data_IF_977591953438
#
_entry.id   IF_977591953438
#
_cell.length_a   1.000
_cell.length_b   1.000
_cell.length_c   1.000
_cell.angle_alpha   90.00
_cell.angle_beta   90.00
_cell.angle_gamma   90.00
#
_symmetry.space_group_name_H-M   'P 1'
#
loop_
_entity.id
_entity.type
_entity.pdbx_description
1 polymer ?
#
# COMPACT_ATOMS: atom_id res chain seq x y z
N UNK A 1 -12.22 -2.50 -13.14
CA UNK A 1 -12.32 -2.33 -11.60
C UNK A 1 -13.21 -2.93 -10.72
N UNK A 2 -12.17 -4.16 -10.30
CA UNK A 2 -13.33 -5.13 -9.42
C UNK A 2 -13.21 -5.10 -7.71
N UNK A 3 -14.37 -4.81 -6.90
CA UNK A 3 -14.26 -4.24 -5.72
C UNK A 3 -14.86 -5.96 -5.46
N UNK A 4 -14.46 -6.14 -3.82
CA UNK A 4 -15.21 -7.38 -3.30
C UNK A 4 -16.29 -6.82 -2.45
N UNK A 5 -17.63 -8.14 -2.66
CA UNK A 5 -18.76 -8.04 -2.47
C UNK A 5 -19.55 -7.65 -1.01
N UNK A 6 -18.56 -7.77 -0.44
CA UNK A 6 -18.78 -6.87 1.40
C UNK A 6 -18.42 -5.46 1.06
N UNK A 7 -18.35 -5.13 0.16
CA UNK A 7 -17.66 -3.30 0.17
C UNK A 7 -19.11 -2.79 -1.13
N UNK A 8 -19.72 -3.15 -1.77
CA UNK A 8 -21.20 -2.50 -2.50
C UNK A 8 -21.36 -1.65 -1.91
N UNK A 9 -22.10 -1.73 -1.23
CA UNK A 9 -22.65 -0.91 -0.32
C UNK A 9 -21.54 0.83 -0.22
N UNK A 10 -20.63 0.46 0.42
CA UNK A 10 -19.60 1.57 0.31
C UNK A 10 -18.94 2.33 -0.88
N UNK A 11 -19.11 1.42 -2.04
CA UNK A 11 -19.13 1.99 -3.23
C UNK A 11 -20.03 2.79 -3.76
N UNK A 12 -21.38 2.20 -3.64
CA UNK A 12 -22.62 2.78 -4.20
C UNK A 12 -22.70 4.33 -3.62
N UNK A 13 -22.90 4.15 -1.80
CA UNK A 13 -21.89 5.39 -1.21
C UNK A 13 -21.00 6.55 -1.83
N UNK A 14 -19.83 5.90 -1.87
CA UNK A 14 -18.56 6.47 -2.77
C UNK A 14 -19.22 7.37 -3.93
N UNK A 15 -19.76 6.39 -4.54
CA UNK A 15 -20.36 7.07 -6.36
C UNK A 15 -21.38 7.99 -5.89
N UNK A 16 -22.20 8.10 -5.21
CA UNK A 16 -22.98 9.21 -4.84
C UNK A 16 -22.64 10.43 -4.00
N UNK A 17 -21.05 10.51 -3.84
CA UNK A 17 -20.70 11.62 -3.26
C UNK A 17 -19.65 11.95 -3.94
N UNK A 18 -19.22 11.64 -5.48
CA UNK A 18 -18.09 11.59 -5.90
C UNK A 18 -19.10 12.89 -7.04
N UNK A 19 -18.32 14.07 -6.87
CA UNK A 19 -18.76 15.41 -7.35
C UNK A 19 -18.87 15.11 -9.40
N UNK A 20 -20.21 15.13 -9.60
CA UNK A 20 -20.30 14.98 -11.21
C UNK A 20 -19.32 15.81 -11.83
N UNK A 21 -18.87 16.89 -11.94
CA UNK A 21 -17.67 18.13 -12.62
C UNK A 21 -16.75 17.31 -12.39
N UNK A 22 -15.78 17.75 -13.92
CA UNK A 22 -14.18 17.54 -14.38
C UNK A 22 -13.60 17.61 -13.31
N UNK A 23 -12.64 16.41 -12.63
CA UNK A 23 -11.57 16.28 -11.82
C UNK A 23 -10.14 17.40 -13.00
N UNK A 24 -9.60 18.17 -11.98
CA UNK A 24 -8.76 18.72 -12.77
C UNK A 24 -7.79 17.88 -13.60
N UNK A 25 -7.33 18.11 -14.91
CA UNK A 25 -5.88 17.40 -15.03
C UNK A 25 -4.52 17.96 -14.50
N UNK A 26 -3.35 16.72 -14.11
CA UNK A 26 -2.37 16.91 -13.57
C UNK A 26 -1.01 16.44 -14.50
N UNK A 27 -0.19 16.76 -14.89
CA UNK A 27 1.34 16.41 -15.25
C UNK A 27 1.50 15.05 -15.29
N UNK A 28 1.51 14.60 -13.83
CA UNK A 28 1.50 13.25 -13.58
C UNK A 28 1.04 12.19 -13.79
N UNK A 29 0.15 12.24 -13.83
CA UNK A 29 -0.96 10.90 -14.48
C UNK A 29 -0.15 10.54 -15.75
N UNK A 30 0.24 11.55 -16.99
CA UNK A 30 0.57 11.43 -18.26
C UNK A 30 1.78 10.17 -17.48
N UNK A 31 2.76 11.01 -16.99
CA UNK A 31 4.21 10.68 -16.50
C UNK A 31 3.92 9.01 -15.91
N UNK A 32 2.83 9.01 -15.07
CA UNK A 32 2.37 6.73 -14.33
C UNK A 32 2.52 6.23 -15.65
N UNK A 33 1.71 7.06 -16.71
CA UNK A 33 0.98 5.95 -17.78
C UNK A 33 2.47 5.83 -17.98
N UNK A 34 3.14 6.46 -18.92
CA UNK A 34 4.68 6.21 -19.29
C UNK A 34 4.97 5.38 -18.62
N UNK A 35 5.41 5.60 -16.94
CA UNK A 35 6.19 5.03 -16.57
C UNK A 35 5.38 2.97 -16.53
N UNK A 36 4.47 3.37 -16.04
CA UNK A 36 4.06 1.80 -15.93
C UNK A 36 3.80 1.05 -17.32
N UNK A 37 4.04 1.92 -18.54
CA UNK A 37 3.78 1.19 -19.55
C UNK A 37 5.14 0.83 -19.86
N UNK A 38 5.97 0.76 -19.27
CA UNK A 38 7.55 0.85 -19.92
C UNK A 38 7.97 -0.60 -18.89
N UNK A 39 7.67 -0.65 -17.95
CA UNK A 39 7.37 -1.52 -17.12
C UNK A 39 6.55 -2.86 -16.93
N UNK A 40 5.31 -2.59 -18.20
CA UNK A 40 4.80 -3.74 -19.17
C UNK A 40 5.42 -3.76 -19.64
N UNK A 41 6.29 -3.46 -20.81
CA UNK A 41 6.41 -3.60 -22.00
C UNK A 41 7.62 -4.34 -21.81
N UNK A 42 8.10 -4.26 -21.02
CA UNK A 42 9.42 -4.53 -20.48
C UNK A 42 9.19 -5.97 -20.06
N UNK A 43 8.95 -6.16 -19.00
CA UNK A 43 8.19 -7.86 -19.34
C UNK A 43 8.11 -8.68 -20.40
N UNK A 44 7.08 -8.31 -21.12
CA UNK A 44 6.01 -8.75 -22.44
C UNK A 44 7.58 -8.91 -23.22
N UNK A 45 8.44 -8.12 -23.16
CA UNK A 45 9.86 -8.12 -24.16
C UNK A 45 10.50 -9.04 -23.75
N UNK A 46 10.74 -9.48 -22.48
CA UNK A 46 12.18 -10.32 -21.69
C UNK A 46 11.66 -11.11 -20.94
N UNK A 47 10.22 -11.73 -20.56
CA UNK A 47 10.08 -12.90 -19.68
C UNK A 47 10.49 -14.24 -20.54
N UNK A 48 10.31 -14.26 -22.08
CA UNK A 48 10.53 -15.23 -22.44
C UNK A 48 11.96 -16.24 -21.96
N UNK A 49 12.98 -15.41 -22.02
CA UNK A 49 14.93 -15.39 -21.80
C UNK A 49 15.33 -15.30 -20.66
N UNK A 50 14.31 -14.57 -19.86
CA UNK A 50 14.83 -14.47 -18.00
C UNK A 50 13.62 -14.74 -17.29
N UNK A 51 12.93 -15.68 -17.56
CA UNK A 51 12.58 -16.07 -16.48
C UNK A 51 12.55 -17.63 -16.56
N UNK A 52 12.49 -18.14 -15.00
CA UNK A 52 13.00 -19.64 -14.90
C UNK A 52 11.58 -20.37 -14.11
N UNK A 53 11.23 -21.37 -13.83
CA UNK A 53 10.11 -21.89 -13.30
C UNK A 53 10.50 -22.86 -12.67
N UNK A 54 10.29 -23.20 -11.34
CA UNK A 54 10.48 -24.40 -10.90
C UNK A 54 9.46 -24.64 -10.05
N UNK A 55 8.94 -26.18 -9.67
CA UNK A 55 8.31 -26.29 -9.08
C UNK A 55 8.83 -27.08 -7.60
N UNK A 56 7.98 -26.76 -6.24
CA UNK A 56 8.81 -27.27 -5.21
C UNK A 56 7.39 -28.17 -4.51
N UNK A 57 8.27 -29.14 -3.81
CA UNK A 57 7.20 -29.73 -3.11
C UNK A 57 7.73 -30.89 -1.77
N UNK A 58 6.92 -31.23 -0.74
CA UNK A 58 7.27 -31.89 0.30
C UNK A 58 8.44 -31.08 0.85
N UNK A 59 9.60 -31.60 1.19
CA UNK A 59 10.61 -30.92 2.01
C UNK A 59 11.31 -30.01 1.40
N UNK A 60 11.22 -29.81 -0.16
CA UNK A 60 12.01 -29.06 -0.67
C UNK A 60 11.03 -27.28 -0.70
N UNK A 61 9.87 -27.19 -0.25
CA UNK A 61 9.09 -26.15 0.11
C UNK A 61 9.86 -25.08 1.21
N UNK A 62 10.15 -24.25 0.54
CA UNK A 62 10.15 -22.89 1.10
C UNK A 62 9.33 -22.29 2.20
N UNK A 63 9.56 -21.91 3.56
CA UNK A 63 8.81 -21.53 4.52
C UNK A 63 9.65 -20.55 5.46
N UNK A 64 8.82 -19.47 5.11
CA UNK A 64 9.46 -17.93 6.36
C UNK A 64 8.65 -17.76 7.32
N UNK A 65 8.88 -17.00 7.95
CA UNK A 65 8.38 -16.58 9.10
C UNK A 65 8.56 -15.07 9.73
N UNK A 66 8.13 -13.88 10.39
CA UNK A 66 8.50 -13.26 10.51
C UNK A 66 7.36 -12.52 11.84
N UNK A 67 7.68 -13.30 12.95
CA UNK A 67 7.10 -12.68 14.63
C UNK A 67 7.65 -11.17 14.86
N UNK A 68 6.87 -10.16 15.21
CA UNK A 68 5.40 -10.46 15.30
C UNK A 68 4.73 -9.89 13.68
N UNK A 69 5.42 -9.74 13.01
CA UNK A 69 4.68 -8.91 11.58
C UNK A 69 4.09 -9.58 10.60
N UNK A 70 4.44 -11.29 10.38
CA UNK A 70 3.42 -12.27 10.22
C UNK A 70 2.53 -13.15 11.64
N UNK A 71 1.50 -12.64 11.11
CA UNK A 71 0.80 -13.60 12.74
C UNK A 71 0.84 -15.24 13.00
N UNK A 72 1.11 -15.41 13.76
CA UNK A 72 1.54 -17.07 13.90
C UNK A 72 0.09 -17.37 13.50
N UNK A 73 -0.95 -17.49 13.80
CA UNK A 73 -2.15 -17.93 13.70
C UNK A 73 -2.44 -17.89 11.71
N UNK A 74 -1.58 -16.77 11.08
CA UNK A 74 -1.89 -17.34 9.81
C UNK A 74 -0.74 -18.07 8.88
N UNK A 75 0.91 -18.34 9.80
CA UNK A 75 1.91 -19.02 9.80
C UNK A 75 1.64 -20.40 10.17
N UNK A 76 0.80 -20.96 11.02
CA UNK A 76 0.67 -21.91 10.93
C UNK A 76 -0.60 -22.43 10.26
N UNK A 77 -1.47 -21.67 9.42
CA UNK A 77 -2.57 -22.14 8.55
C UNK A 77 -1.92 -22.43 6.99
N UNK A 78 -0.75 -21.25 6.60
CA UNK A 78 -0.09 -21.73 5.59
C UNK A 78 1.06 -22.70 5.78
N UNK A 79 1.65 -23.34 6.67
CA UNK A 79 2.49 -24.37 7.01
C UNK A 79 1.65 -25.64 7.19
N UNK A 80 0.49 -25.38 7.27
CA UNK A 80 -0.74 -26.89 7.42
C UNK A 80 -1.14 -26.88 6.16
N UNK A 81 -1.21 -26.00 5.09
CA UNK A 81 -2.39 -26.00 4.20
C UNK A 81 -1.21 -25.95 2.94
N UNK A 82 -0.03 -25.53 2.98
CA UNK A 82 0.87 -25.27 1.52
C UNK A 82 1.46 -27.16 1.18
N UNK A 83 0.97 -27.34 0.08
CA UNK A 83 1.47 -28.30 -0.38
C UNK A 83 2.60 -28.57 -1.78
N UNK A 84 2.20 -26.99 -2.55
CA UNK A 84 3.44 -27.08 -3.51
C UNK A 84 3.45 -25.60 -3.73
N UNK A 85 5.04 -25.56 -4.06
CA UNK A 85 5.36 -24.00 -4.61
C UNK A 85 6.04 -23.69 -5.94
N UNK A 86 5.16 -22.91 -6.67
CA UNK A 86 5.98 -22.00 -7.70
C UNK A 86 7.14 -21.25 -7.31
N UNK A 87 8.19 -21.61 -7.90
CA UNK A 87 9.22 -20.73 -7.87
C UNK A 87 9.56 -20.05 -8.95
N UNK A 88 10.04 -18.68 -9.13
CA UNK A 88 9.71 -18.38 -10.58
C UNK A 88 11.42 -17.56 -10.11
N UNK A 89 12.52 -17.55 -10.70
CA UNK A 89 13.74 -16.87 -10.96
C UNK A 89 13.51 -15.76 -12.02
N UNK A 90 13.50 -14.17 -11.68
CA UNK A 90 13.68 -13.58 -13.02
C UNK A 90 14.95 -12.94 -12.70
N UNK A 91 16.01 -13.02 -13.93
CA UNK A 91 16.99 -12.06 -14.39
C UNK A 91 17.05 -10.70 -14.80
N UNK A 92 17.43 -10.10 -14.34
CA UNK A 92 17.18 -8.62 -14.68
C UNK A 92 18.98 -7.99 -15.32
N UNK A 93 18.64 -7.47 -16.85
CA UNK A 93 19.87 -6.46 -17.01
C UNK A 93 21.06 -6.66 -15.55
N UNK A 94 22.29 -7.57 -16.03
CA UNK A 94 23.27 -7.06 -14.87
C UNK A 94 23.37 -8.06 -13.40
N UNK A 95 23.56 -7.39 -12.62
CA UNK A 95 23.67 -8.80 -11.68
C UNK A 95 22.03 -8.27 -10.31
N UNK A 96 20.98 -7.73 -11.03
CA UNK A 96 19.85 -8.40 -9.85
C UNK A 96 18.87 -9.57 -10.27
N UNK A 97 18.91 -10.47 -9.52
CA UNK A 97 17.63 -11.27 -9.36
C UNK A 97 16.20 -10.83 -8.54
N UNK A 98 15.35 -11.34 -8.91
CA UNK A 98 13.88 -11.72 -8.28
C UNK A 98 13.60 -12.43 -8.18
N UNK A 99 13.27 -13.43 -7.12
CA UNK A 99 13.00 -14.66 -6.71
C UNK A 99 11.44 -14.67 -5.85
N UNK A 100 10.50 -15.18 -6.94
CA UNK A 100 8.85 -15.15 -6.04
C UNK A 100 8.70 -16.52 -5.87
N UNK A 101 8.29 -16.64 -4.80
CA UNK A 101 7.96 -17.87 -4.71
C UNK A 101 5.94 -17.94 -4.22
N UNK A 102 5.44 -18.07 -4.91
CA UNK A 102 4.38 -18.46 -4.92
C UNK A 102 3.34 -19.92 -4.11
N UNK A 103 3.08 -19.78 -2.89
CA UNK A 103 2.65 -20.96 -1.72
C UNK A 103 1.42 -21.60 -2.37
N UNK A 104 1.16 -22.69 -2.77
CA UNK A 104 0.03 -23.06 -3.31
C UNK A 104 -0.64 -24.03 -1.93
N UNK A 105 -2.26 -23.03 -1.52
CA UNK A 105 -2.75 -23.92 -0.69
C UNK A 105 -3.95 -24.53 -0.81
N UNK A 106 -4.79 -25.68 -0.69
CA UNK A 106 -5.95 -26.26 -1.24
C UNK A 106 -6.14 -26.36 -2.81
N UNK A 107 -5.04 -26.10 -3.85
CA UNK A 107 -5.26 -26.05 -5.30
C UNK A 107 -4.50 -27.50 -5.83
N UNK A 108 -5.86 -28.35 -6.07
CA UNK A 108 -5.60 -29.67 -7.07
C UNK A 108 -5.03 -29.32 -8.26
N UNK A 109 -5.57 -28.23 -9.05
CA UNK A 109 -5.31 -27.41 -10.48
C UNK A 109 -4.60 -26.14 -10.12
N UNK A 110 -3.37 -25.92 -10.86
CA UNK A 110 -2.36 -24.75 -10.74
C UNK A 110 -3.00 -24.28 -11.95
N UNK A 111 -3.37 -23.21 -11.52
CA UNK A 111 -3.72 -21.84 -12.71
C UNK A 111 -2.43 -21.22 -12.96
N UNK A 112 -1.81 -22.00 -14.05
CA UNK A 112 -0.38 -21.07 -14.15
C UNK A 112 -0.57 -20.09 -15.08
N UNK A 113 -1.11 -19.95 -15.56
CA UNK A 113 -1.90 -18.42 -16.71
C UNK A 113 -1.93 -17.36 -15.21
N UNK A 114 -3.04 -17.50 -14.13
CA UNK A 114 -3.05 -16.50 -12.89
C UNK A 114 -1.43 -16.01 -12.29
N UNK A 115 -0.37 -17.14 -12.71
CA UNK A 115 0.62 -16.94 -11.73
C UNK A 115 1.99 -16.06 -12.72
N UNK A 116 1.58 -16.64 -13.90
CA UNK A 116 2.03 -15.84 -15.32
C UNK A 116 1.63 -14.44 -14.87
N UNK A 117 0.61 -14.01 -14.68
CA UNK A 117 -0.01 -12.30 -14.94
C UNK A 117 0.16 -11.74 -13.63
N UNK A 118 0.27 -12.47 -12.71
CA UNK A 118 0.98 -11.61 -11.20
C UNK A 118 2.35 -11.65 -11.48
N UNK A 119 3.10 -12.62 -12.21
CA UNK A 119 4.50 -12.07 -13.15
C UNK A 119 4.88 -11.08 -13.75
N UNK A 120 3.93 -10.83 -14.46
CA UNK A 120 3.60 -9.81 -15.24
C UNK A 120 3.60 -8.74 -14.22
N UNK A 121 3.32 -7.64 -13.63
CA UNK A 121 3.09 -7.12 -12.32
C UNK A 121 3.84 -6.96 -11.64
N UNK A 122 4.67 -8.27 -11.35
CA UNK A 122 5.68 -8.08 -10.21
C UNK A 122 6.87 -7.45 -10.74
N UNK A 123 7.25 -7.88 -11.83
CA UNK A 123 8.41 -7.38 -12.56
C UNK A 123 8.42 -6.17 -13.36
N UNK A 124 7.22 -5.59 -14.01
CA UNK A 124 7.13 -4.47 -14.21
C UNK A 124 7.05 -3.35 -12.86
N UNK A 125 6.81 -3.21 -12.14
CA UNK A 125 7.67 -2.56 -10.82
C UNK A 125 8.28 -3.07 -10.30
N UNK A 126 9.05 -4.17 -10.34
CA UNK A 126 10.47 -3.94 -9.90
C UNK A 126 10.98 -3.61 -10.90
N UNK A 127 11.23 -3.19 -12.07
CA UNK A 127 11.97 -2.96 -13.21
C UNK A 127 11.51 -0.96 -13.13
N UNK A 128 10.34 -0.79 -12.76
CA UNK A 128 10.09 0.72 -12.18
C UNK A 128 11.30 1.18 -10.99
N UNK A 129 11.06 -0.04 -9.80
CA UNK A 129 11.74 0.53 -9.03
C UNK A 129 13.51 0.87 -9.02
N UNK A 130 13.70 -0.27 -9.57
CA UNK A 130 15.47 -0.49 -10.26
C UNK A 130 15.80 0.54 -10.64
N UNK A 131 14.99 1.97 -11.53
CA UNK A 131 14.97 3.23 -12.37
C UNK A 131 15.40 4.22 -10.90
N UNK A 132 14.80 3.82 -9.72
CA UNK A 132 14.77 4.84 -8.70
C UNK A 132 16.05 4.81 -7.95
N UNK A 133 16.26 3.33 -7.03
CA UNK A 133 16.45 2.78 -6.38
C UNK A 133 18.07 3.10 -6.38
N UNK A 134 18.83 3.05 -4.98
CA UNK A 134 20.26 2.84 -4.65
C UNK A 134 21.01 1.95 -5.64
N UNK A 135 22.02 1.25 -6.30
CA UNK A 135 22.20 0.48 -6.71
C UNK A 135 22.38 -0.95 -6.08
N UNK A 136 22.65 -0.87 -4.63
CA UNK A 136 22.73 -1.75 -3.69
C UNK A 136 21.51 -2.13 -2.79
N UNK A 137 20.30 -1.88 -2.84
CA UNK A 137 19.18 -1.90 -2.21
C UNK A 137 18.77 -3.34 -2.95
N UNK A 138 18.41 -4.20 -2.89
CA UNK A 138 17.62 -5.41 -3.62
C UNK A 138 18.32 -5.73 -4.52
N UNK A 139 19.84 -6.55 -4.83
CA UNK A 139 20.05 -6.69 -5.56
C UNK A 139 19.80 -8.19 -5.97
N UNK A 140 19.65 -8.69 -4.73
CA UNK A 140 18.69 -9.80 -4.82
C UNK A 140 17.23 -10.06 -3.78
N UNK A 141 16.26 -10.24 -4.37
CA UNK A 141 15.20 -10.53 -3.26
C UNK A 141 14.19 -11.26 -4.09
N UNK A 142 13.95 -11.78 -2.69
CA UNK A 142 13.11 -13.04 -2.37
C UNK A 142 11.51 -12.61 -2.03
N UNK A 143 10.62 -12.80 -2.82
CA UNK A 143 8.80 -12.50 -2.61
C UNK A 143 8.55 -13.54 -2.12
N UNK A 144 8.13 -14.14 -0.70
CA UNK A 144 7.07 -15.16 -0.62
C UNK A 144 5.45 -14.68 -0.49
N UNK A 145 4.77 -15.65 -1.43
CA UNK A 145 3.53 -15.01 -1.59
C UNK A 145 2.81 -16.03 -1.14
N UNK A 146 2.02 -16.32 -0.21
CA UNK A 146 0.98 -17.20 0.39
C UNK A 146 -0.38 -17.15 0.45
N UNK A 147 -0.81 -15.48 -0.01
CA UNK A 147 -1.62 -15.19 -0.41
C UNK A 147 -3.43 -16.12 0.44
N UNK A 148 -3.10 -15.94 1.93
CA UNK A 148 -4.36 -17.06 3.02
C UNK A 148 -5.60 -16.03 2.30
N UNK A 149 -6.79 -16.36 2.68
CA UNK A 149 -7.89 -16.00 3.09
C UNK A 149 -8.14 -15.09 4.11
N UNK A 150 -7.60 -15.20 4.76
CA UNK A 150 -7.34 -14.08 6.26
C UNK A 150 -7.69 -13.10 5.76
N UNK A 151 -8.72 -11.98 6.21
CA UNK A 151 -8.76 -10.92 6.22
C UNK A 151 -9.06 -9.85 6.99
N UNK A 152 -8.49 -8.41 6.81
CA UNK A 152 -8.40 -7.60 7.85
C UNK A 152 -9.56 -6.84 8.35
N UNK A 153 -10.15 -7.65 9.23
CA UNK A 153 -11.14 -6.99 10.24
C UNK A 153 -10.79 -6.25 11.56
N UNK A 154 -11.81 -5.06 11.96
CA UNK A 154 -12.16 -4.69 13.30
C UNK A 154 -12.66 -6.01 13.82
N UNK A 155 -11.87 -5.79 15.39
CA UNK A 155 -12.01 -7.00 16.46
C UNK A 155 -13.76 -7.17 16.83
N UNK A 156 -14.45 -7.44 17.53
CA UNK A 156 -15.60 -8.13 18.11
C UNK A 156 -16.20 -6.81 19.37
N UNK A 157 -14.52 -6.70 19.63
CA UNK A 157 -15.05 -5.89 21.17
C UNK A 157 -14.15 -4.78 20.86
N UNK A 158 -14.86 -3.71 20.87
CA UNK A 158 -13.71 -2.35 21.17
C UNK A 158 -12.61 -2.27 22.58
N UNK A 159 -12.44 -3.10 23.13
CA UNK A 159 -11.22 -3.01 24.19
C UNK A 159 -10.25 -3.24 23.42
N UNK A 160 -10.64 -4.09 22.18
CA UNK A 160 -9.56 -4.80 22.02
C UNK A 160 -8.30 -3.58 21.25
N UNK A 161 -6.89 -3.86 21.50
CA UNK A 161 -6.14 -2.99 20.48
C UNK A 161 -5.65 -3.47 19.41
N UNK A 162 -5.73 -2.68 18.29
CA UNK A 162 -5.80 -2.88 16.61
C UNK A 162 -4.16 -3.04 16.87
N UNK A 163 -4.06 -4.34 16.09
CA UNK A 163 -2.22 -4.67 16.19
C UNK A 163 -2.15 -5.35 14.48
N UNK A 164 -0.83 -5.92 14.27
CA UNK A 164 -0.58 -6.65 13.22
C UNK A 164 -1.56 -7.70 12.76
N UNK A 165 -2.26 -8.45 13.09
CA UNK A 165 -3.45 -9.50 13.02
C UNK A 165 -4.61 -8.41 12.36
N UNK A 166 -5.06 -7.23 12.85
CA UNK A 166 -5.98 -6.82 12.26
C UNK A 166 -5.72 -6.24 10.88
N UNK A 167 -4.35 -5.38 11.00
CA UNK A 167 -4.14 -3.89 9.85
C UNK A 167 -2.48 -4.84 8.66
N UNK A 168 -2.02 -5.71 9.53
CA UNK A 168 -0.88 -5.95 8.26
C UNK A 168 -1.31 -7.04 7.19
N UNK A 169 -0.58 -7.25 6.16
CA UNK A 169 -0.56 -8.22 5.57
C UNK A 169 0.82 -8.31 4.46
N UNK A 170 1.70 -7.70 4.20
CA UNK A 170 3.46 -8.22 4.13
C UNK A 170 3.89 -7.29 5.39
N UNK A 171 5.31 -8.04 4.79
CA UNK A 171 6.19 -7.17 5.86
C UNK A 171 7.82 -7.73 4.56
N UNK A 172 8.75 -6.22 5.10
CA UNK A 172 9.87 -6.65 4.14
C UNK A 172 11.13 -6.34 4.88
N UNK A 173 12.65 -6.18 4.61
CA UNK A 173 13.70 -5.22 4.85
C UNK A 173 13.77 -4.01 4.10
N UNK A 174 14.24 -3.42 4.78
CA UNK A 174 14.51 -2.34 3.88
C UNK A 174 16.01 -2.27 3.05
N UNK A 175 15.81 -1.64 2.33
CA UNK A 175 17.20 -1.78 1.43
C UNK A 175 18.48 -2.60 1.60
N UNK A 176 17.84 -3.75 1.79
CA UNK A 176 18.61 -4.69 2.22
C UNK A 176 19.82 -5.30 0.72
N UNK A 177 20.98 -5.83 0.73
CA UNK A 177 21.50 -6.04 -0.88
C UNK A 177 20.69 -7.64 -0.93
N UNK A 178 20.58 -8.44 0.09
CA UNK A 178 19.68 -9.97 0.03
C UNK A 178 18.12 -9.47 0.79
N UNK A 179 17.69 -8.92 0.07
CA UNK A 179 16.59 -8.70 0.48
C UNK A 179 15.11 -9.50 0.67
N UNK A 180 14.24 -9.48 1.67
CA UNK A 180 13.09 -10.80 1.95
C UNK A 180 12.27 -9.73 1.67
N UNK A 181 10.77 -10.27 1.03
CA UNK A 181 9.27 -10.09 1.38
C UNK A 181 8.38 -11.07 1.68
N UNK A 182 7.63 -10.74 2.60
CA UNK A 182 6.36 -11.88 2.75
C UNK A 182 4.86 -10.77 2.75
N UNK A 183 4.61 -11.58 1.49
CA UNK A 183 3.22 -11.18 1.65
C UNK A 183 1.90 -12.33 1.82
N UNK A 184 1.32 -12.21 2.54
CA UNK A 184 0.18 -13.47 3.62
C UNK A 184 -1.17 -13.21 3.54
N UNK A 185 -1.77 -12.37 3.44
CA UNK A 185 -2.98 -12.53 2.43
C UNK A 185 -3.08 -11.99 1.41
N UNK A 186 -4.15 -12.37 0.57
CA UNK A 186 -4.39 -12.21 -1.08
C UNK A 186 -5.36 -11.10 -1.04
N UNK A 187 -6.32 -10.81 -0.20
CA UNK A 187 -6.31 -9.19 -0.48
C UNK A 187 -5.62 -7.96 -0.54
N UNK A 188 -6.15 -7.42 -1.42
CA UNK A 188 -4.91 -5.81 -2.05
C UNK A 188 -3.41 -6.73 -1.90
N UNK A 189 -3.36 -7.75 -2.18
CA UNK A 189 -1.81 -8.17 -2.68
C UNK A 189 -1.11 -7.58 -3.26
N UNK A 190 -1.43 -6.58 -4.31
CA UNK A 190 -0.34 -5.52 -5.29
C UNK A 190 0.00 -4.53 -5.06
N UNK A 191 -1.67 -4.18 -4.19
CA UNK A 191 -1.33 -2.93 -3.05
C UNK A 191 -0.16 -3.00 -2.14
N UNK A 192 -0.09 -4.12 -1.74
CA UNK A 192 1.08 -4.25 -0.47
C UNK A 192 2.03 -4.90 -1.28
N UNK A 193 2.25 -5.72 -2.34
CA UNK A 193 3.59 -5.57 -3.10
C UNK A 193 4.38 -4.52 -3.41
N UNK A 194 3.23 -3.36 -3.86
CA UNK A 194 3.99 -1.87 -4.13
C UNK A 194 4.67 -1.59 -3.09
N UNK A 195 3.99 -1.19 -1.93
CA UNK A 195 3.82 -1.06 -0.53
C UNK A 195 5.43 -1.33 0.43
N UNK A 196 5.52 -2.71 -0.04
CA UNK A 196 6.73 -3.67 0.48
C UNK A 196 7.89 -2.92 -0.54
N UNK A 197 7.88 -3.01 -1.48
CA UNK A 197 8.66 -3.20 -2.77
C UNK A 197 9.69 -2.05 -2.54
N UNK A 198 8.78 -0.91 -2.55
CA UNK A 198 8.99 0.96 -1.80
C UNK A 198 9.59 0.85 -0.55
N UNK A 199 9.79 0.39 0.59
CA UNK A 199 10.31 0.14 1.81
C UNK A 199 11.90 -1.18 0.88
N UNK A 200 11.18 -2.09 0.93
CA UNK A 200 12.76 -2.76 -0.01
C UNK A 200 13.79 -2.27 -0.75
N UNK A 201 13.02 -0.97 -1.96
CA UNK A 201 14.03 -0.22 -2.39
C UNK A 201 14.80 1.20 -1.90
N UNK A 202 14.11 1.26 -0.74
CA UNK A 202 14.77 2.77 0.02
C UNK A 202 13.82 3.74 -0.56
N UNK A 203 12.19 3.75 -0.95
CA UNK A 203 12.28 5.07 -1.11
C UNK A 203 11.45 6.03 -0.43
N UNK A 204 11.52 5.37 1.01
CA UNK A 204 10.92 6.28 2.14
C UNK A 204 11.63 6.73 2.50
N UNK A 205 11.15 7.39 4.26
CA UNK A 205 12.52 8.18 4.87
C UNK A 205 13.28 7.68 5.69
N UNK A 206 14.52 7.81 5.42
CA UNK A 206 15.29 7.01 6.37
C UNK A 206 15.27 7.10 7.78
N UNK A 207 16.17 6.21 8.20
CA UNK A 207 16.05 6.22 9.75
C UNK A 207 16.70 7.72 10.42
N UNK A 208 18.01 8.44 9.79
CA UNK A 208 18.40 9.25 10.17
C UNK A 208 17.11 10.20 10.70
N UNK A 209 16.23 10.80 9.49
CA UNK A 209 14.94 11.66 9.84
C UNK A 209 13.41 11.11 10.14
N UNK A 210 13.20 9.86 9.73
CA UNK A 210 12.17 9.30 10.82
C UNK A 210 11.58 9.99 12.08
N UNK A 211 12.43 9.96 13.07
CA UNK A 211 12.30 10.35 14.24
C UNK A 211 12.01 11.89 14.61
N UNK A 212 12.69 12.57 13.39
CA UNK A 212 12.88 13.91 13.59
C UNK A 212 11.30 14.52 13.11
N UNK A 213 10.92 13.89 11.85
CA UNK A 213 9.53 14.23 11.20
C UNK A 213 8.41 13.65 12.50
N UNK A 214 8.34 12.37 12.56
CA UNK A 214 7.37 11.50 13.65
C UNK A 214 6.96 13.03 14.58
N UNK A 215 8.49 13.61 15.56
CA UNK A 215 8.35 14.01 16.53
C UNK A 215 7.72 15.58 16.13
N UNK A 216 7.81 16.18 15.07
CA UNK A 216 6.99 17.35 14.87
C UNK A 216 5.83 17.04 14.27
N UNK A 217 5.42 15.49 13.75
CA UNK A 217 3.62 15.58 13.48
C UNK A 217 2.97 15.26 14.61
N UNK A 218 3.69 14.70 15.48
CA UNK A 218 3.21 14.34 16.73
C UNK A 218 2.20 15.41 17.46
N UNK A 219 2.92 16.68 17.56
CA UNK A 219 2.44 17.50 18.12
C UNK A 219 1.01 18.17 17.62
N UNK A 220 0.68 18.08 16.20
CA UNK A 220 -0.58 18.43 15.64
C UNK A 220 -1.83 17.35 16.44
N UNK A 221 -1.66 16.43 16.93
CA UNK A 221 -2.59 15.01 17.23
C UNK A 221 -2.30 14.82 18.75
N UNK A 222 -3.44 14.54 19.34
CA UNK A 222 -4.08 14.53 20.88
C UNK A 222 -4.22 12.99 21.22
N UNK A 223 -3.06 12.31 20.65
CA UNK A 223 -2.80 10.86 20.47
C UNK A 223 -1.54 10.24 20.92
N UNK A 224 -1.74 8.36 21.65
CA UNK A 224 -0.44 7.61 21.71
C UNK A 224 0.04 6.63 20.45
N UNK A 225 0.41 7.55 19.53
CA UNK A 225 1.33 6.71 18.42
C UNK A 225 2.63 7.25 18.16
N UNK A 226 3.24 6.49 18.07
CA UNK A 226 4.68 6.37 16.96
C UNK A 226 4.54 6.99 16.24
N UNK A 227 3.65 7.54 15.54
CA UNK A 227 3.57 8.23 14.18
C UNK A 227 4.32 8.15 13.24
N UNK A 228 4.34 6.95 12.68
CA UNK A 228 5.29 6.44 11.20
C UNK A 228 4.68 7.22 10.09
N UNK A 229 5.66 8.20 9.93
CA UNK A 229 5.18 9.38 9.11
C UNK A 229 5.78 8.36 7.40
N UNK A 230 6.75 7.20 7.64
CA UNK A 230 7.13 7.24 6.43
C UNK A 230 6.14 5.73 5.56
N UNK A 231 5.21 5.20 7.06
CA UNK A 231 4.70 4.20 6.78
C UNK A 231 3.16 4.65 5.60
N UNK A 232 3.11 5.95 5.93
CA UNK A 232 1.70 6.85 5.55
C UNK A 232 2.32 7.24 4.36
N UNK A 233 3.54 7.90 3.80
CA UNK A 233 4.02 8.20 2.73
C UNK A 233 4.23 7.26 1.49
N UNK A 234 4.76 5.64 2.27
CA UNK A 234 4.42 4.65 1.29
C UNK A 234 3.35 4.12 0.81
N UNK A 235 2.22 4.09 2.10
CA UNK A 235 0.73 3.67 1.78
C UNK A 235 0.32 4.61 0.54
N UNK A 236 0.22 5.88 0.41
CA UNK A 236 -0.21 7.14 -0.75
C UNK A 236 0.68 6.58 -1.52
N UNK A 237 1.49 6.58 -1.74
CA UNK A 237 2.13 6.02 -3.30
C UNK A 237 1.72 4.70 -3.86
N UNK A 238 1.77 3.81 -2.91
CA UNK A 238 1.13 2.31 -2.93
C UNK A 238 -0.04 2.01 -3.63
N UNK A 239 -1.15 3.15 -3.02
CA UNK A 239 -2.80 3.37 -3.65
C UNK A 239 -2.41 4.05 -4.69
N UNK A 240 -2.26 5.05 -4.83
CA UNK A 240 -1.86 5.66 -6.29
C UNK A 240 -1.25 4.86 -7.04
N UNK A 241 -0.67 4.08 -7.19
CA UNK A 241 0.59 3.25 -8.32
C UNK A 241 -0.38 1.86 -8.22
N UNK A 242 -1.22 1.15 -7.24
CA UNK A 242 -1.90 0.37 -7.74
C UNK A 242 -3.29 0.80 -8.73
N UNK A 243 -3.93 2.14 -8.19
CA UNK A 243 -4.98 2.55 -8.93
C UNK A 243 -4.46 2.85 -10.47
N UNK A 244 -3.10 3.25 -11.10
CA UNK A 244 -2.88 3.38 -11.69
C UNK A 244 -2.56 2.15 -12.86
N UNK A 245 -2.08 1.20 -12.15
CA UNK A 245 -1.83 -0.06 -13.01
C UNK A 245 -3.45 -0.70 -12.86
N UNK A 246 -4.73 -0.42 -12.14
CA UNK A 246 -6.04 -1.00 -12.49
C UNK A 246 -6.59 -0.10 -13.40
N UNK A 247 -6.03 1.15 -13.63
CA UNK A 247 -6.65 1.95 -14.63
C UNK A 247 -6.34 1.67 -16.13
N UNK A 248 -4.32 1.08 -16.35
CA UNK A 248 -4.08 0.53 -17.68
C UNK A 248 -4.45 -0.42 -18.11
N UNK A 249 -4.90 -1.69 -17.05
CA UNK A 249 -5.22 -2.77 -17.41
C UNK A 249 -6.67 -3.23 -17.99
N UNK A 250 -7.67 -1.78 -17.87
CA UNK A 250 -8.64 -1.74 -18.45
C UNK A 250 -8.47 -0.77 -19.71
N UNK A 251 -7.51 -0.12 -19.79
CA UNK A 251 -7.90 1.30 -20.60
C UNK A 251 -7.45 0.97 -22.30
N UNK A 252 -8.12 1.62 -22.85
CA UNK A 252 -8.01 1.44 -24.27
C UNK A 252 -6.99 2.21 -24.81
N UNK A 253 -6.79 3.18 -24.12
CA UNK A 253 -5.39 4.24 -24.99
C UNK A 253 -4.68 5.30 -23.67
N UNK A 254 -4.08 6.04 -23.81
CA UNK A 254 -3.66 7.44 -22.83
C UNK A 254 -4.55 7.94 -22.06
N UNK A 255 -5.47 8.30 -23.45
CA UNK A 255 -6.70 9.52 -22.45
C UNK A 255 -8.11 8.72 -21.78
N UNK A 256 -8.11 7.21 -22.38
CA UNK A 256 -8.85 6.61 -21.57
C UNK A 256 -8.63 6.59 -20.22
N UNK A 257 -7.32 5.58 -20.28
CA UNK A 257 -6.11 5.78 -18.94
C UNK A 257 -6.86 6.89 -17.76
N UNK A 258 -6.18 8.37 -18.34
CA UNK A 258 -6.28 9.65 -17.53
C UNK A 258 -7.80 9.76 -16.77
N UNK A 259 -8.81 9.15 -17.55
CA UNK A 259 -10.20 9.42 -17.02
C UNK A 259 -10.12 8.21 -15.90
N UNK A 260 -9.86 6.97 -16.25
CA UNK A 260 -10.39 5.82 -15.06
C UNK A 260 -9.51 6.25 -14.11
N UNK A 261 -8.00 6.59 -13.98
CA UNK A 261 -7.15 7.15 -12.99
C UNK A 261 -7.56 7.80 -12.06
N UNK A 262 -8.35 9.28 -12.66
CA UNK A 262 -9.08 10.28 -12.19
C UNK A 262 -10.30 9.88 -11.22
N UNK A 263 -10.98 8.96 -12.04
CA UNK A 263 -11.95 8.23 -10.83
C UNK A 263 -11.70 7.71 -10.38
N UNK A 264 -10.34 6.43 -10.33
CA UNK A 264 -10.29 5.26 -9.58
C UNK A 264 -9.54 6.58 -7.80
N UNK A 265 -9.02 7.42 -8.40
CA UNK A 265 -7.99 8.54 -7.37
C UNK A 265 -9.25 9.21 -6.19
N UNK A 266 -10.55 9.37 -6.76
CA UNK A 266 -11.72 9.97 -6.27
C UNK A 266 -12.07 8.93 -5.66
N UNK A 267 -12.41 7.99 -6.14
CA UNK A 267 -12.69 6.56 -5.25
C UNK A 267 -11.96 6.50 -4.13
N UNK A 268 -10.56 5.74 -3.91
CA UNK A 268 -9.73 6.01 -3.28
C UNK A 268 -9.72 7.58 -2.59
N UNK A 269 -9.77 8.47 -2.78
CA UNK A 269 -9.65 9.23 -1.75
C UNK A 269 -11.00 9.24 -0.49
N UNK A 270 -12.19 9.50 -1.46
CA UNK A 270 -13.24 8.96 -0.40
C UNK A 270 -13.06 8.11 0.24
N UNK A 271 -12.57 6.59 0.20
CA UNK A 271 -12.53 5.25 0.72
C UNK A 271 -11.53 5.37 2.14
N UNK A 272 -10.10 6.42 1.56
CA UNK A 272 -9.51 6.71 2.66
C UNK A 272 -9.91 7.39 3.99
N UNK A 273 -10.75 8.43 3.51
CA UNK A 273 -11.65 8.97 4.82
C UNK A 273 -12.27 8.14 5.36
N UNK A 274 -13.57 7.10 4.37
CA UNK A 274 -14.22 6.07 5.39
C UNK A 274 -13.34 5.23 6.10
N UNK A 275 -12.20 4.60 5.92
CA UNK A 275 -11.53 3.73 6.70
C UNK A 275 -10.72 5.03 7.56
N UNK A 276 -10.71 5.88 8.06
CA UNK A 276 -10.13 6.60 8.72
C UNK A 276 -11.00 6.86 9.99
N UNK A 277 -12.71 7.51 9.50
CA UNK A 277 -13.50 7.03 10.37
C UNK A 277 -13.80 5.75 10.94
N UNK A 278 -13.80 4.85 10.14
CA UNK A 278 -14.05 3.38 10.91
C UNK A 278 -12.60 3.18 12.06
N UNK A 279 -11.55 3.14 11.58
CA UNK A 279 -10.65 3.02 12.89
C UNK A 279 -10.93 3.72 13.83
N UNK A 280 -11.33 5.34 13.74
CA UNK A 280 -11.39 6.33 15.04
C UNK A 280 -12.52 5.54 15.51
N UNK A 281 -13.64 5.37 15.05
CA UNK A 281 -15.12 4.86 16.06
C UNK A 281 -14.60 4.33 16.47
N UNK A 282 -14.37 3.03 15.97
CA UNK A 282 -14.15 1.75 16.54
C UNK A 282 -13.17 2.11 17.94
N UNK A 283 -12.70 3.13 18.30
CA UNK A 283 -12.05 3.32 19.46
C UNK A 283 -12.90 4.63 20.41
N UNK A 284 -14.10 4.44 19.42
CA UNK A 284 -15.54 5.83 20.02
C UNK A 284 -14.75 7.31 19.91
N UNK A 285 -13.82 8.11 18.79
CA UNK A 285 -13.42 8.81 18.25
C UNK A 285 -13.85 9.39 17.18
N UNK A 286 -14.07 10.04 17.00
CA UNK A 286 -13.90 11.16 15.94
C UNK A 286 -12.79 12.30 15.71
N UNK A 287 -12.33 12.52 14.01
CA UNK A 287 -10.91 13.32 13.48
C UNK A 287 -10.78 14.57 14.44
N UNK A 288 -12.23 15.26 14.98
CA UNK A 288 -12.08 16.08 15.96
C UNK A 288 -11.49 16.35 17.06
N UNK A 289 -11.82 15.32 17.79
CA UNK A 289 -10.94 14.25 19.18
C UNK A 289 -10.14 14.40 19.10
N UNK A 290 -9.33 13.72 17.56
CA UNK A 290 -7.84 13.52 17.74
C UNK A 290 -6.68 14.80 17.30
N UNK A 291 -7.59 16.22 16.97
CA UNK A 291 -6.84 17.31 16.37
C UNK A 291 -6.84 18.69 17.33
N UNK A 292 -8.02 18.58 18.70
CA UNK A 292 -8.05 19.59 18.79
C UNK A 292 -7.47 19.41 20.34
N UNK A 293 -6.13 20.28 20.85
CA UNK A 293 -5.34 20.50 21.53
C UNK A 293 -5.97 20.04 23.20
N UNK A 294 -5.21 19.24 23.97
CA UNK A 294 -5.49 19.10 25.26
C UNK A 294 -6.65 18.51 25.40
N UNK A 295 -7.15 17.15 24.24
CA UNK A 295 -7.98 16.19 24.72
C UNK A 295 -8.02 14.76 25.43
N UNK A 296 -7.57 15.02 26.74
CA UNK A 296 -7.38 13.67 27.48
C UNK A 296 -8.01 12.67 26.78
N UNK A 297 -9.42 12.85 26.65
CA UNK A 297 -10.29 11.63 26.09
C UNK A 297 -9.27 10.70 24.45
N UNK A 298 -9.11 11.63 23.85
CA UNK A 298 -8.08 10.89 22.52
C UNK A 298 -6.73 10.01 23.36
N UNK A 299 -6.49 10.66 23.90
CA UNK A 299 -4.83 10.28 24.29
C UNK A 299 -5.16 9.34 25.30
N UNK A 300 -6.74 8.83 25.86
CA UNK A 300 -6.83 7.89 27.03
C UNK A 300 -7.82 6.06 25.44
N UNK A 301 -8.21 6.87 24.50
CA UNK A 301 -8.98 5.98 24.30
C UNK A 301 -8.35 5.46 22.60
N UNK A 302 -7.41 6.23 22.53
CA UNK A 302 -6.88 5.88 20.99
C UNK A 302 -5.75 4.89 21.85
N UNK A 303 -5.54 3.54 20.89
CA UNK A 303 -4.81 3.04 21.39
C UNK A 303 -4.61 2.05 20.03
N UNK A 304 -3.23 1.68 19.19
CA UNK A 304 -2.28 1.16 18.41
C UNK A 304 -1.73 -0.12 19.03
N UNK A 305 -1.32 -1.25 18.12
CA UNK A 305 0.35 -2.08 18.41
C UNK A 305 0.79 -2.16 16.93
N UNK A 306 -0.20 -1.59 16.43
CA UNK A 306 0.80 -1.71 14.93
C UNK A 306 0.55 -0.22 14.29
N UNK A 307 0.87 0.14 13.13
CA UNK A 307 0.81 1.78 12.53
C UNK A 307 -0.17 2.00 11.99
N UNK A 308 -1.10 1.53 12.75
CA UNK A 308 -2.59 2.45 12.49
C UNK A 308 -3.16 3.66 12.07
N UNK A 309 -2.68 4.97 12.80
CA UNK A 309 -2.89 5.98 12.90
C UNK A 309 -2.14 6.74 11.38
N UNK A 310 -1.01 6.10 11.23
CA UNK A 310 -0.18 6.02 9.79
C UNK A 310 -1.03 5.59 8.88
N UNK A 311 -1.26 4.46 8.26
CA UNK A 311 -2.27 3.62 7.30
C UNK A 311 -3.02 4.57 7.28
N UNK A 312 -4.04 4.68 8.36
CA UNK A 312 -5.62 5.22 8.34
C UNK A 312 -6.15 6.77 7.87
N UNK A 313 -5.17 7.74 9.03
CA UNK A 313 -5.52 8.58 9.40
C UNK A 313 -4.77 9.66 8.36
N UNK A 314 -3.29 9.69 8.61
CA UNK A 314 -2.30 10.05 7.95
C UNK A 314 -2.55 9.87 6.81
N UNK A 315 -2.71 8.62 6.32
CA UNK A 315 -2.71 8.45 4.63
C UNK A 315 -3.99 8.99 3.99
N UNK A 316 -4.81 9.13 4.96
CA UNK A 316 -6.45 10.19 4.67
C UNK A 316 -6.29 11.25 4.23
N UNK A 317 -5.19 11.95 5.42
CA UNK A 317 -5.18 13.46 4.96
C UNK A 317 -4.13 13.28 3.71
N UNK A 318 -3.19 12.92 3.43
CA UNK A 318 -2.19 12.68 2.04
C UNK A 318 -2.91 12.07 1.13
N UNK A 319 -3.98 11.35 0.91
CA UNK A 319 -5.02 11.36 0.26
C UNK A 319 -5.69 11.63 -0.37
N UNK A 320 -6.25 13.23 0.55
CA UNK A 320 -6.94 14.23 0.50
C UNK A 320 -6.77 14.39 -1.28
N UNK A 321 -5.84 14.96 -1.85
CA UNK A 321 -5.13 15.60 -3.03
C UNK A 321 -4.04 14.53 -3.01
N UNK A 322 -4.60 13.16 -4.03
CA UNK A 322 -3.61 12.35 -4.57
C UNK A 322 -3.09 13.51 -5.63
N UNK A 323 -3.34 14.21 -6.83
CA UNK A 323 -2.99 14.87 -7.46
C UNK A 323 -1.63 15.99 -6.82
N UNK A 324 -2.47 16.73 -6.08
CA UNK A 324 -1.15 17.77 -5.11
C UNK A 324 -0.14 17.15 -4.68
N UNK A 325 -0.55 15.91 -4.29
CA UNK A 325 0.82 15.06 -3.48
C UNK A 325 1.73 14.60 -4.30
N UNK A 326 1.23 13.65 -5.40
CA UNK A 326 2.44 13.95 -6.77
C UNK A 326 2.87 15.12 -7.00
N UNK A 327 2.50 16.16 -7.17
CA UNK A 327 3.30 17.33 -7.67
C UNK A 327 4.12 17.65 -6.43
N UNK A 328 3.89 17.78 -5.23
CA UNK A 328 4.70 17.85 -4.07
C UNK A 328 5.50 16.98 -4.04
N UNK A 329 5.41 15.59 -4.53
CA UNK A 329 6.70 15.05 -4.37
C UNK A 329 7.55 15.16 -5.67
N UNK A 330 7.36 16.03 -6.94
CA UNK A 330 8.03 15.85 -7.55
C UNK A 330 8.80 17.30 -7.92
N UNK A 331 8.72 17.77 -7.01
CA UNK A 331 9.48 19.05 -6.80
C UNK A 331 10.21 18.97 -5.50
N UNK A 332 9.79 17.90 -3.94
CA UNK A 332 10.73 17.93 -3.21
C UNK A 332 11.99 16.69 -3.32
N UNK A 333 11.31 15.58 -4.64
CA UNK A 333 12.50 14.57 -4.96
C UNK A 333 13.24 14.92 -6.24
N UNK A 334 14.31 14.61 -6.04
CA UNK A 334 14.90 14.19 -7.20
C UNK A 334 14.78 13.18 -8.25
N UNK A 335 14.23 12.12 -7.50
CA UNK A 335 13.61 10.99 -8.02
C UNK A 335 12.24 10.70 -7.52
N UNK A 336 11.41 11.63 -8.45
CA UNK A 336 9.93 11.80 -8.27
C UNK A 336 9.34 10.79 -6.59
N UNK A 337 9.32 9.60 -7.09
CA UNK A 337 8.73 8.40 -5.97
C UNK A 337 9.70 7.89 -4.47
N UNK A 338 10.96 8.26 -4.80
CA UNK A 338 11.50 8.49 -3.41
C UNK A 338 11.65 8.94 -3.13
N UNK A 339 11.69 9.18 -1.82
CA UNK A 339 12.00 10.56 -0.78
C UNK A 339 13.44 10.80 -1.08
N UNK A 340 13.84 11.93 -1.16
CA UNK A 340 14.88 12.73 -1.16
C UNK A 340 15.82 12.92 0.48
N UNK A 341 16.20 12.18 0.71
CA UNK A 341 16.41 12.10 2.57
C UNK A 341 17.87 13.34 2.89
N UNK A 342 17.09 14.77 3.11
CA UNK A 342 17.47 16.10 3.61
C UNK A 342 16.89 16.40 3.99
N UNK A 343 16.87 17.34 5.26
CA UNK A 343 16.30 18.18 5.88
C UNK A 343 15.67 18.89 5.61
N UNK A 344 15.45 19.90 3.97
CA UNK A 344 15.09 20.42 3.42
C UNK A 344 13.74 19.61 2.89
N UNK A 345 13.77 18.55 2.62
CA UNK A 345 12.35 17.58 1.99
C UNK A 345 11.85 17.62 3.26
N UNK A 346 12.42 16.66 4.21
CA UNK A 346 11.75 16.02 5.98
C UNK A 346 10.85 17.74 6.04
N UNK A 347 11.69 18.59 6.42
CA UNK A 347 10.46 20.07 6.59
C UNK A 347 9.67 20.50 5.70
N UNK A 348 9.72 20.27 4.47
CA UNK A 348 8.92 20.62 3.29
C UNK A 348 7.43 18.97 3.45
N UNK A 349 7.59 18.03 3.88
CA UNK A 349 6.38 17.22 4.04
C UNK A 349 6.10 17.51 5.31
N UNK A 350 7.12 18.05 6.84
CA UNK A 350 6.17 18.37 7.59
C UNK A 350 5.21 19.18 7.34
N UNK A 351 5.54 20.50 6.66
CA UNK A 351 4.58 21.67 6.49
C UNK A 351 3.63 21.25 4.98
N UNK A 352 3.38 20.38 4.73
CA UNK A 352 2.70 19.68 3.77
C UNK A 352 1.73 18.76 4.41
N UNK A 353 2.14 18.21 5.46
CA UNK A 353 0.94 17.69 6.69
C UNK A 353 0.32 18.58 7.44
N UNK A 354 0.93 19.73 7.65
CA UNK A 354 0.69 20.31 8.89
C UNK A 354 -0.53 21.62 7.85
N UNK A 355 -0.44 21.20 6.73
CA UNK A 355 -1.50 22.22 5.73
C UNK A 355 -2.25 21.50 5.95
N UNK A 356 -2.11 20.24 5.29
CA UNK A 356 -3.17 19.02 5.02
C UNK A 356 -4.33 18.57 5.93
N UNK A 357 -3.42 18.38 7.72
CA UNK A 357 -4.52 17.93 8.62
C UNK A 357 -5.52 18.82 8.67
N UNK A 358 -5.48 20.35 8.71
CA UNK A 358 -7.01 20.91 9.03
C UNK A 358 -7.15 21.52 7.38
N UNK A 359 -6.86 20.85 7.07
CA UNK A 359 -7.51 21.58 4.70
C UNK A 359 -9.05 21.53 5.00
N UNK A 360 -9.49 22.53 4.73
CA UNK A 360 -11.15 22.90 4.70
C UNK A 360 -12.00 21.37 3.79
N UNK A 361 -11.56 21.27 2.68
CA UNK A 361 -11.82 20.11 1.90
C UNK A 361 -11.94 18.81 2.55
N UNK A 362 -10.72 18.26 3.30
CA UNK A 362 -10.61 17.12 4.29
C UNK A 362 -11.31 17.57 5.24
N UNK A 363 -11.55 18.62 5.93
CA UNK A 363 -12.32 18.38 7.07
C UNK A 363 -13.93 18.56 6.80
N UNK A 364 -14.44 19.06 5.96
CA UNK A 364 -15.76 18.91 5.35
C UNK A 364 -15.93 16.71 5.14
N UNK A 365 -15.16 16.15 4.39
CA UNK A 365 -15.23 14.82 4.31
C UNK A 365 -15.42 13.79 5.00
N UNK A 366 -14.23 14.05 6.31
CA UNK A 366 -14.21 13.19 7.51
C UNK A 366 -15.07 13.79 8.50
N UNK A 367 -15.78 14.73 8.67
CA UNK A 367 -17.02 15.01 9.25
C UNK A 367 -18.68 14.28 8.73
N UNK A 368 -18.17 14.34 7.22
CA UNK A 368 -19.58 13.61 6.51
C UNK A 368 -19.98 12.52 7.27
N UNK A 369 -20.98 11.87 7.61
CA UNK A 369 -21.63 10.58 8.17
C UNK A 369 -21.54 9.64 7.05
N UNK A 370 -20.24 8.47 7.00
CA UNK A 370 -21.07 7.59 5.93
C UNK A 370 -21.41 6.38 6.81
N UNK A 371 -21.55 5.60 6.17
CA UNK A 371 -22.36 3.83 6.19
C UNK A 371 -20.91 3.22 6.79
N UNK A 372 -20.77 2.88 8.07
CA UNK A 372 -19.34 2.14 8.52
C UNK A 372 -20.08 0.37 9.05
N UNK A 373 -21.07 -0.14 7.96
CA UNK A 373 -21.58 -1.61 8.28
C UNK A 373 -20.94 -2.98 8.52
N UNK A 374 -19.89 -2.54 7.07
CA UNK A 374 -18.65 -3.36 7.16
C UNK A 374 -17.37 -3.77 8.02
N UNK A 375 -16.99 -4.64 8.74
CA UNK A 375 -15.97 -4.37 9.54
C UNK A 375 -14.46 -4.93 8.92
N UNK A 376 -14.30 -4.41 7.63
CA UNK A 376 -13.45 -5.00 6.81
C UNK A 376 -12.36 -3.48 6.99
N UNK A 377 -10.87 -3.98 6.84
CA UNK A 377 -9.95 -2.74 7.19
C UNK A 377 -9.31 -2.78 5.88
N UNK A 378 -9.79 -3.16 4.78
CA UNK A 378 -8.35 -2.97 3.74
C UNK A 378 -8.16 -1.55 3.73
N UNK A 379 -7.14 -1.38 2.89
CA UNK A 379 -6.78 0.14 2.99
C UNK A 379 -7.32 0.81 1.36
N UNK A 380 -7.09 0.02 0.33
CA UNK A 380 -7.80 0.30 -0.98
C UNK A 380 -8.61 -0.81 -1.18
N UNK A 381 -9.41 0.36 -2.41
CA UNK A 381 -11.27 -0.08 -2.68
C UNK A 381 -11.09 -1.08 -3.93
N UNK A 382 -9.58 -0.81 -4.23
CA UNK A 382 -9.34 -0.87 -5.72
C UNK A 382 -8.30 -2.06 -6.20
N UNK A 383 -8.67 -3.27 -6.64
CA UNK A 383 -7.70 -4.33 -7.16
C UNK A 383 -7.14 -4.31 -8.20
N UNK A 384 -6.25 -4.63 -8.84
CA UNK A 384 -5.80 -5.57 -10.01
C UNK A 384 -5.54 -6.70 -10.28
N UNK A 385 -6.47 -7.17 -11.29
CA UNK A 385 -6.49 -8.81 -11.34
C UNK A 385 -5.41 -9.11 -12.35
#
# INVERSE_FOLDING_TARGET
MEVADSYKDTLDEILSDIPKQYIKKGPYSNRLYKLISSGLSFYDKTNENNMILSILTGNNIIMKASEPYFPEEIQENVKKNIHKQLHYTYYFPGEKVVEVYFGLMNEHIVNYQKYHDMMRLIISWAHICMRYAFKECSRRHKIYLYLSDFKKILPNNQIVTLGQSNVNTGVTTRCSVENETIIYRQEEWFKVYIHEMMHAFGFDISDTYRNTISRSIKTLFDIRSSMKIEEAYVETWARIINGAYASIEVAEDEKDFEKLFLFTMEVERLFSVIQAQKVLGYMNLVYDNVIRGDNRIAYSLYREKSNVFAYYVLTAILMNDPYTFMQFCGRINRKWLRFDNTMKAVKELEEYIRIGYKDPSFLENIRKSYNLKNRGLRMSLIEVN
#
